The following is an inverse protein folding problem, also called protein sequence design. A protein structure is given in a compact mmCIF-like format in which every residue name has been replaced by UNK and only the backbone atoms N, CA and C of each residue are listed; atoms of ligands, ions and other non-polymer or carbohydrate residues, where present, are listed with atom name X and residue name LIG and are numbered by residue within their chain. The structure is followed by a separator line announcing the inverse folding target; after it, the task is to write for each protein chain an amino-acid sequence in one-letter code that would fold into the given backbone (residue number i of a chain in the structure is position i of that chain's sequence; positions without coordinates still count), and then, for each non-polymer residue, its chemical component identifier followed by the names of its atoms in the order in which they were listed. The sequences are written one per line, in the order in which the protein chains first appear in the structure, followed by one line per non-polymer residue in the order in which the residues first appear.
data_IF_900239090680
#
_entry.id   IF_900239090680
#
_cell.length_a   1.000
_cell.length_b   1.000
_cell.length_c   1.000
_cell.angle_alpha   90.00
_cell.angle_beta   90.00
_cell.angle_gamma   90.00
#
_symmetry.space_group_name_H-M   'P 1'
#
loop_
_entity.id
_entity.type
_entity.pdbx_description
1 polymer ?
#
# COMPACT_ATOMS: atom_id res chain seq x y z
N UNK A 1 7.59 -9.86 14.03
CA UNK A 1 8.57 -10.54 12.74
C UNK A 1 7.12 -10.92 11.95
N UNK A 2 7.21 -10.93 10.84
CA UNK A 2 6.39 -11.26 9.64
C UNK A 2 6.59 -11.14 8.34
N UNK A 3 6.11 -12.46 7.72
CA UNK A 3 6.70 -12.75 6.65
C UNK A 3 5.62 -12.08 5.35
N UNK A 4 5.98 -11.47 4.40
CA UNK A 4 5.45 -11.32 2.83
C UNK A 4 5.80 -12.74 1.99
N UNK A 5 4.52 -12.97 1.52
CA UNK A 5 4.37 -13.80 0.63
C UNK A 5 5.74 -13.36 -0.76
N UNK A 6 6.34 -14.88 -0.80
CA UNK A 6 6.99 -14.44 -2.82
C UNK A 6 6.73 -14.06 -3.79
N UNK A 7 6.49 -13.00 -4.46
CA UNK A 7 5.89 -12.87 -5.36
C UNK A 7 7.45 -11.78 -6.40
N UNK A 8 6.76 -11.53 -7.86
CA UNK A 8 7.50 -10.63 -8.31
C UNK A 8 6.87 -9.11 -8.10
N UNK A 9 7.33 -8.04 -7.41
CA UNK A 9 6.52 -6.98 -7.39
C UNK A 9 7.22 -6.03 -7.75
N UNK A 10 6.33 -5.30 -8.27
CA UNK A 10 6.29 -3.72 -8.63
C UNK A 10 5.81 -2.55 -7.76
N UNK A 11 6.31 -2.05 -7.33
CA UNK A 11 6.42 -0.68 -5.96
C UNK A 11 7.53 -0.11 -5.27
N UNK A 12 7.75 -0.37 -3.48
CA UNK A 12 8.78 0.30 -2.80
C UNK A 12 8.82 -0.40 -1.74
N UNK A 13 9.81 -0.39 -0.94
CA UNK A 13 10.07 -0.44 -0.04
C UNK A 13 11.13 0.93 0.59
N UNK A 14 10.59 1.36 1.80
CA UNK A 14 11.61 2.48 2.49
C UNK A 14 11.69 1.97 3.97
N UNK A 15 13.30 2.03 3.88
CA UNK A 15 14.31 1.16 4.95
C UNK A 15 14.77 2.22 6.31
N UNK A 16 14.11 1.83 7.50
CA UNK A 16 14.78 3.04 8.19
C UNK A 16 16.43 4.24 8.12
N UNK A 17 17.25 3.42 7.22
CA UNK A 17 18.06 3.79 7.44
C UNK A 17 18.74 4.65 6.07
N UNK A 18 17.40 4.66 5.50
CA UNK A 18 17.59 5.21 3.84
C UNK A 18 16.96 6.67 3.90
N UNK A 19 17.19 7.41 3.22
CA UNK A 19 16.68 8.87 3.02
C UNK A 19 15.96 8.49 1.20
N UNK A 20 15.77 7.79 0.86
CA UNK A 20 14.75 7.31 -0.03
C UNK A 20 14.51 5.83 -0.39
N UNK A 21 13.21 5.82 -1.22
CA UNK A 21 12.49 4.33 -1.16
C UNK A 21 13.25 3.71 -2.15
N UNK A 22 13.33 2.36 -1.50
CA UNK A 22 14.11 1.47 -2.81
C UNK A 22 12.53 0.59 -3.59
N UNK A 23 13.04 1.04 -5.08
CA UNK A 23 11.40 1.07 -5.74
C UNK A 23 11.55 0.09 -6.30
N UNK A 24 11.02 -0.90 -6.53
CA UNK A 24 10.81 -2.55 -7.20
C UNK A 24 10.25 -2.27 -8.41
N UNK A 25 11.05 -3.34 -9.53
CA UNK A 25 10.00 -2.85 -10.82
C UNK A 25 10.02 -4.45 -11.46
N UNK A 26 9.13 -5.06 -11.32
CA UNK A 26 8.53 -6.55 -11.31
C UNK A 26 9.67 -7.27 -11.45
N UNK A 27 10.53 -7.39 -9.33
CA UNK A 27 11.39 -7.94 -9.38
C UNK A 27 11.03 -9.54 -8.45
N UNK A 28 11.64 -10.17 -8.12
CA UNK A 28 10.99 -10.94 -7.18
C UNK A 28 12.24 -11.19 -6.10
N UNK A 29 10.97 -11.43 -5.33
CA UNK A 29 11.36 -10.84 -4.13
C UNK A 29 10.61 -11.36 -2.53
N UNK A 30 11.37 -11.99 -1.55
CA UNK A 30 11.03 -12.55 -0.73
C UNK A 30 11.60 -11.69 0.72
N UNK A 31 10.27 -10.92 1.10
CA UNK A 31 10.44 -10.19 2.01
C UNK A 31 9.88 -10.08 3.92
N UNK A 32 11.35 -10.14 4.54
CA UNK A 32 10.94 -10.40 5.83
C UNK A 32 11.25 -9.17 7.02
N UNK A 33 9.67 -8.86 7.55
CA UNK A 33 9.46 -7.83 8.27
C UNK A 33 9.80 -8.14 9.59
N UNK A 34 10.81 -7.38 10.24
CA UNK A 34 11.49 -7.93 11.60
C UNK A 34 11.94 -6.00 11.97
N UNK A 35 11.10 -5.59 12.98
CA UNK A 35 11.70 -4.49 13.80
C UNK A 35 12.78 -4.57 14.74
N UNK A 36 13.20 -5.69 15.05
CA UNK A 36 14.21 -6.47 16.04
C UNK A 36 15.52 -5.97 15.57
N UNK A 37 15.59 -6.16 14.00
CA UNK A 37 16.53 -5.82 13.11
C UNK A 37 16.53 -4.46 12.64
N UNK A 38 18.09 -3.75 12.32
CA UNK A 38 18.18 -2.79 11.56
C UNK A 38 19.28 -2.81 11.02
N UNK A 39 18.84 -2.23 9.21
CA UNK A 39 17.41 -1.75 8.89
C UNK A 39 16.40 -2.22 8.80
N UNK A 40 15.20 -2.18 9.18
CA UNK A 40 13.84 -2.45 9.41
C UNK A 40 13.02 -1.55 8.07
N UNK A 41 11.64 -2.04 7.88
CA UNK A 41 10.99 -1.30 7.26
C UNK A 41 10.25 -0.39 7.85
N UNK A 42 10.21 0.95 7.27
CA UNK A 42 9.03 1.35 7.90
C UNK A 42 7.84 1.93 6.94
N UNK A 43 7.81 1.98 5.54
CA UNK A 43 6.69 1.88 4.85
C UNK A 43 6.79 1.35 3.78
N UNK A 44 6.03 0.48 2.76
CA UNK A 44 6.19 -0.17 1.43
C UNK A 44 4.64 -0.15 0.69
N UNK A 45 4.93 -0.05 -0.31
CA UNK A 45 3.75 -0.56 -1.34
C UNK A 45 4.11 -1.87 -2.41
N UNK A 46 3.41 -2.69 -1.92
CA UNK A 46 3.68 -3.37 -3.34
C UNK A 46 2.68 -4.16 -3.97
N UNK A 47 2.70 -4.39 -5.17
CA UNK A 47 1.96 -5.13 -6.13
C UNK A 47 2.46 -5.81 -6.78
N UNK A 48 2.37 -7.28 -7.11
CA UNK A 48 2.31 -8.83 -7.90
C UNK A 48 1.31 -8.81 -9.40
N UNK A 49 0.20 -7.27 -9.86
CA UNK A 49 -0.70 -7.39 -10.37
C UNK A 49 -1.64 -8.33 -10.02
N UNK A 50 -1.51 -9.17 -9.02
CA UNK A 50 -3.44 -9.82 -8.26
C UNK A 50 -3.54 -9.31 -6.75
N UNK A 51 -2.11 -8.86 -6.07
CA UNK A 51 -2.15 -9.09 -4.33
C UNK A 51 -1.66 -8.03 -4.17
N UNK A 52 -2.30 -6.47 -3.26
CA UNK A 52 -1.46 -5.10 -3.04
C UNK A 52 -1.09 -5.75 -1.85
N UNK A 53 0.06 -5.12 -1.50
CA UNK A 53 0.11 -5.27 0.46
C UNK A 53 0.75 -4.00 0.47
N UNK A 54 0.23 -3.12 1.61
CA UNK A 54 0.46 -1.81 2.05
C UNK A 54 1.07 -2.14 4.02
N UNK A 55 2.28 -1.59 3.88
CA UNK A 55 3.12 -1.81 5.14
C UNK A 55 3.40 -0.52 5.86
N UNK A 56 3.13 -0.73 6.62
CA UNK A 56 3.81 1.11 7.45
C UNK A 56 4.14 0.55 8.89
N UNK A 57 5.01 0.72 9.22
CA UNK A 57 5.39 0.87 11.10
C UNK A 57 4.96 2.00 11.46
N UNK A 58 4.33 2.00 12.67
CA UNK A 58 3.75 3.00 13.22
C UNK A 58 3.50 2.86 14.74
N UNK A 59 4.14 3.40 15.72
CA UNK A 59 4.73 3.50 17.09
C UNK A 59 4.76 1.90 17.68
N UNK A 60 6.13 1.36 16.77
CA UNK A 60 6.78 0.13 17.07
C UNK A 60 5.75 -1.03 16.71
N UNK A 61 4.86 -1.14 15.55
CA UNK A 61 4.14 -2.32 15.39
C UNK A 61 3.81 -2.22 13.96
N UNK A 62 4.47 -3.44 13.42
CA UNK A 62 3.94 -3.11 11.61
C UNK A 62 1.82 -3.19 11.46
N UNK A 63 1.40 -2.48 10.62
CA UNK A 63 0.17 -2.75 10.12
C UNK A 63 0.44 -2.76 8.84
N UNK A 64 0.23 -4.56 8.23
CA UNK A 64 0.19 -4.66 7.42
C UNK A 64 -1.27 -5.67 6.71
N UNK A 65 -1.22 -4.49 5.65
CA UNK A 65 -3.14 -4.35 4.88
C UNK A 65 -2.45 -5.57 3.74
N UNK A 66 -3.20 -6.43 3.09
CA UNK A 66 -3.21 -7.12 2.20
C UNK A 66 -5.02 -7.20 1.84
N UNK A 67 -4.77 -7.11 -0.04
CA UNK A 67 -5.75 -7.19 -0.59
C UNK A 67 -5.64 -8.07 -2.00
N UNK A 68 -6.58 -8.33 -1.93
CA UNK A 68 -6.50 -9.57 -3.67
C UNK A 68 -7.46 -8.94 -4.64
N UNK A 69 -6.95 -7.99 -5.68
CA UNK A 69 -7.66 -7.21 -6.45
C UNK A 69 -9.47 -7.92 -7.15
N UNK A 70 -9.06 -9.39 -6.89
CA UNK A 70 -10.27 -10.00 -7.76
C UNK A 70 -11.36 -9.96 -6.69
N UNK A 71 -11.16 -10.02 -5.17
CA UNK A 71 -11.79 -10.23 -4.37
C UNK A 71 -12.62 -9.22 -3.98
N UNK A 72 -12.13 -7.68 -4.67
CA UNK A 72 -12.86 -6.15 -4.34
C UNK A 72 -13.68 -5.77 -5.49
N UNK A 73 -14.86 -4.95 -4.54
CA UNK A 73 -15.32 -4.53 -6.10
C UNK A 73 -14.75 -4.08 -7.23
N UNK A 74 -15.50 -4.32 -8.42
CA UNK A 74 -14.85 -3.72 -9.91
C UNK A 74 -15.35 -2.23 -10.08
N UNK A 75 -16.27 -2.01 -9.56
CA UNK A 75 -17.05 -0.18 -8.97
C UNK A 75 -16.86 -0.14 -7.61
N UNK A 76 -17.27 1.27 -7.20
CA UNK A 76 -17.36 1.68 -6.28
C UNK A 76 -15.82 1.92 -5.98
N UNK A 77 -14.96 2.60 -6.81
CA UNK A 77 -13.59 3.01 -6.35
C UNK A 77 -13.24 4.11 -6.82
N UNK A 78 -12.84 5.33 -6.43
CA UNK A 78 -11.67 6.27 -7.37
C UNK A 78 -10.59 5.50 -7.26
N UNK A 79 -10.22 6.02 -8.90
CA UNK A 79 -8.39 6.20 -8.83
C UNK A 79 -7.84 7.24 -8.57
N UNK A 80 -6.85 7.65 -7.79
CA UNK A 80 -6.00 8.52 -6.87
C UNK A 80 -4.33 7.88 -7.41
N UNK A 81 -3.75 9.30 -8.23
CA UNK A 81 -2.40 9.45 -8.48
C UNK A 81 -1.67 10.02 -7.27
N UNK A 82 -0.86 9.84 -6.65
CA UNK A 82 -0.38 10.28 -5.83
C UNK A 82 1.47 10.63 -6.54
N UNK A 83 1.68 12.07 -6.23
CA UNK A 83 2.91 12.31 -7.12
C UNK A 83 4.01 11.56 -6.44
N UNK A 84 4.93 10.90 -7.08
CA UNK A 84 6.33 10.10 -6.45
C UNK A 84 7.34 10.95 -6.04
N UNK A 85 7.59 11.11 -4.75
CA UNK A 85 8.86 11.69 -3.84
C UNK A 85 9.56 10.89 -3.58
N UNK A 86 10.74 11.30 -3.98
CA UNK A 86 12.01 10.73 -3.96
C UNK A 86 12.17 9.20 -4.80
N UNK A 87 11.49 9.20 -5.44
CA UNK A 87 11.67 7.98 -6.15
C UNK A 87 12.07 8.26 -7.90
N UNK A 88 13.37 8.03 -7.99
CA UNK A 88 13.53 8.04 -9.36
C UNK A 88 13.32 7.72 -10.40
N UNK A 89 12.74 8.13 -11.68
CA UNK A 89 12.15 7.56 -12.82
C UNK A 89 10.74 7.21 -12.39
N UNK A 90 10.14 7.41 -11.34
CA UNK A 90 8.71 7.17 -10.71
C UNK A 90 7.92 8.64 -10.99
N UNK A 91 6.86 8.54 -11.84
CA UNK A 91 6.29 10.00 -11.46
C UNK A 91 5.02 9.77 -10.65
N UNK A 92 4.38 8.89 -10.59
CA UNK A 92 3.80 8.68 -9.48
C UNK A 92 3.14 7.27 -9.12
N UNK A 93 2.72 7.36 -7.60
CA UNK A 93 1.72 5.86 -7.03
C UNK A 93 0.49 5.89 -7.62
N UNK A 94 -0.35 4.63 -8.17
CA UNK A 94 -1.15 4.70 -8.26
C UNK A 94 -1.93 3.78 -7.39
N UNK A 95 -3.31 4.39 -6.96
CA UNK A 95 -4.34 3.52 -6.05
C UNK A 95 -6.08 3.36 -6.69
N UNK A 96 -6.46 2.44 -6.02
CA UNK A 96 -7.46 2.77 -6.00
C UNK A 96 -8.27 3.54 -4.28
N UNK A 97 -8.87 3.63 -4.33
CA UNK A 97 -10.03 4.69 -3.20
C UNK A 97 -11.14 4.02 -2.85
N UNK A 98 -11.69 2.66 -1.83
CA UNK A 98 -12.67 2.43 -2.12
C UNK A 98 -13.87 3.04 -1.31
N UNK A 99 -14.48 3.49 -1.20
CA UNK A 99 -16.15 3.93 -0.48
C UNK A 99 -17.02 2.79 -0.12
N UNK A 100 -17.18 2.91 1.15
CA UNK A 100 -18.43 2.11 2.25
C UNK A 100 -19.09 3.24 2.61
N UNK A 101 -20.38 2.84 2.22
CA UNK A 101 -21.83 3.35 3.10
C UNK A 101 -21.44 2.83 4.63
N UNK A 102 -21.52 4.11 5.29
CA UNK A 102 -21.58 4.35 7.26
C UNK A 102 -22.45 5.13 7.33
N UNK A 103 -23.03 4.84 8.43
CA UNK A 103 -24.13 5.82 9.70
C UNK A 103 -23.12 7.03 9.45
N UNK A 104 -23.20 8.23 9.79
CA UNK A 104 -22.63 9.22 10.07
C UNK A 104 -23.49 10.10 11.08
N UNK A 105 -23.16 10.73 12.18
CA UNK A 105 -23.55 11.62 13.33
C UNK A 105 -23.56 12.57 12.71
N UNK A 106 -22.86 12.87 12.17
CA UNK A 106 -22.48 14.51 11.42
C UNK A 106 -23.52 14.58 10.87
N UNK A 107 -23.91 13.37 9.72
CA UNK A 107 -25.38 13.93 8.70
C UNK A 107 -26.34 13.36 9.22
N UNK A 108 -26.74 13.43 10.87
CA UNK A 108 -28.18 12.87 11.28
C UNK A 108 -28.47 11.73 11.53
N UNK A 109 -27.13 10.55 11.39
CA UNK A 109 -27.17 8.98 11.19
C UNK A 109 -27.37 8.21 10.08
N UNK A 110 -27.60 9.40 8.64
CA UNK A 110 -27.52 9.68 7.45
C UNK A 110 -26.57 8.24 7.35
N UNK A 111 -26.84 6.94 5.92
CA UNK A 111 -25.74 6.66 5.37
C UNK A 111 -25.03 7.61 4.29
N UNK A 112 -23.64 7.72 4.30
CA UNK A 112 -22.94 8.25 3.70
C UNK A 112 -21.71 7.41 3.15
N UNK A 113 -21.18 7.62 2.12
CA UNK A 113 -19.80 6.90 1.60
C UNK A 113 -18.74 7.60 2.21
N UNK A 114 -18.21 6.83 3.10
CA UNK A 114 -16.52 7.45 3.85
C UNK A 114 -15.41 6.76 3.03
N UNK A 115 -14.24 6.92 2.83
CA UNK A 115 -13.35 6.40 2.31
C UNK A 115 -12.98 4.91 3.32
N UNK A 116 -12.90 3.52 2.49
CA UNK A 116 -12.35 2.45 3.77
C UNK A 116 -11.05 1.90 3.14
N UNK A 117 -10.93 1.33 2.12
CA UNK A 117 -9.75 0.72 1.30
C UNK A 117 -9.14 1.78 0.88
N UNK A 118 -7.63 2.18 0.91
CA UNK A 118 -6.97 2.84 -0.03
C UNK A 118 -5.60 1.04 -0.62
N UNK A 119 -5.88 0.82 -2.21
CA UNK A 119 -5.14 -0.18 -2.38
C UNK A 119 -4.52 0.69 -3.76
N UNK A 120 -2.65 -0.47 -3.19
CA UNK A 120 -2.23 0.21 -3.94
C UNK A 120 -2.09 -0.60 -5.62
N UNK A 121 -1.98 -0.13 -6.53
CA UNK A 121 -1.88 -0.74 -7.92
C UNK A 121 -1.12 -0.82 -9.06
N UNK A 122 -0.31 -0.42 -8.69
CA UNK A 122 1.22 -0.02 -9.13
C UNK A 122 1.69 1.33 -9.42
N UNK A 123 3.16 1.17 -10.23
CA UNK A 123 3.84 2.71 -10.13
C UNK A 123 3.39 3.22 -12.33
N UNK A 124 3.48 4.55 -12.25
CA UNK A 124 3.48 4.96 -13.39
C UNK A 124 5.15 5.84 -13.44
N UNK A 125 5.60 5.39 -14.30
CA UNK A 125 6.78 6.00 -14.96
C UNK A 125 6.75 7.29 -15.34
#
# INVERSE_FOLDING_TARGET
MEQIEKSTYQGYLWYSDKDQPKVLNNVDSEITLDETKNPFVIEGQLFDGKRSISIKYVDGKYIVKKYVLAELPKEDFTEQSLLAHRMKDVKSLNFRQYWREQEDELCDGKKVLQPAELVFVGLKK
#
